data_IF_467959731752
#
_entry.id   IF_467959731752
#
_cell.length_a   1.000
_cell.length_b   1.000
_cell.length_c   1.000
_cell.angle_alpha   90.00
_cell.angle_beta   90.00
_cell.angle_gamma   90.00
#
_symmetry.space_group_name_H-M   'P 1'
#
loop_
_entity.id
_entity.type
_entity.pdbx_description
1 polymer ?
#
# COMPACT_ATOMS: atom_id res chain seq x y z
N UNK A 1 -23.68 -48.47 -22.08
CA UNK A 1 -23.23 -48.90 -23.51
C UNK A 1 -22.48 -48.21 -23.29
N UNK A 2 -21.43 -48.85 -23.85
CA UNK A 2 -20.26 -48.26 -25.01
C UNK A 2 -19.00 -47.43 -24.21
N UNK A 3 -17.81 -47.71 -23.88
CA UNK A 3 -16.85 -47.29 -23.75
C UNK A 3 -15.90 -46.75 -25.24
N UNK A 4 -15.02 -45.95 -25.24
CA UNK A 4 -14.09 -45.64 -26.21
C UNK A 4 -12.61 -45.82 -25.52
N UNK A 5 -11.84 -46.26 -25.28
CA UNK A 5 -10.50 -45.93 -24.94
C UNK A 5 -9.64 -45.80 -26.41
N UNK A 6 -8.96 -44.25 -26.20
CA UNK A 6 -7.77 -44.13 -27.39
C UNK A 6 -6.34 -44.04 -26.37
N UNK A 7 -5.79 -44.92 -26.94
CA UNK A 7 -4.55 -45.19 -26.47
C UNK A 7 -3.70 -44.60 -27.84
N UNK A 8 -2.21 -44.92 -27.58
CA UNK A 8 -1.14 -44.89 -28.71
C UNK A 8 -0.65 -43.09 -28.51
N UNK A 9 0.30 -42.78 -28.54
CA UNK A 9 2.12 -43.56 -28.43
C UNK A 9 2.81 -42.63 -28.35
N UNK A 10 4.36 -43.07 -27.70
CA UNK A 10 5.68 -42.60 -27.73
C UNK A 10 6.32 -41.80 -28.43
N UNK A 11 6.57 -40.68 -28.89
CA UNK A 11 8.04 -40.63 -29.75
C UNK A 11 9.42 -40.23 -28.66
N UNK A 12 10.17 -40.77 -28.34
CA UNK A 12 11.72 -40.25 -27.70
C UNK A 12 12.35 -39.85 -28.72
N UNK A 13 12.94 -38.57 -29.22
CA UNK A 13 14.55 -38.58 -29.92
C UNK A 13 15.66 -37.84 -29.19
N UNK A 14 16.11 -38.76 -28.74
CA UNK A 14 17.95 -38.26 -28.18
C UNK A 14 18.48 -37.60 -29.25
N UNK A 15 19.25 -36.79 -28.74
CA UNK A 15 20.29 -36.09 -29.77
C UNK A 15 21.43 -35.70 -28.98
N UNK A 16 22.37 -36.28 -28.66
CA UNK A 16 23.77 -36.11 -27.78
C UNK A 16 24.48 -35.38 -28.89
N UNK A 17 25.13 -34.30 -28.68
CA UNK A 17 26.62 -33.60 -29.73
C UNK A 17 27.18 -33.44 -28.35
N UNK A 18 28.87 -34.09 -28.28
CA UNK A 18 29.80 -33.84 -28.01
C UNK A 18 30.55 -33.04 -28.45
N UNK A 19 31.39 -32.91 -27.78
CA UNK A 19 33.02 -31.82 -28.54
C UNK A 19 33.38 -30.26 -27.93
N UNK A 20 34.04 -29.82 -27.61
CA UNK A 20 35.76 -30.00 -27.32
C UNK A 20 36.52 -29.01 -26.11
N UNK A 21 36.92 -29.85 -25.54
CA UNK A 21 37.64 -29.51 -24.35
C UNK A 21 39.05 -28.01 -25.51
N UNK A 22 39.32 -27.41 -25.20
CA UNK A 22 40.67 -26.58 -25.29
C UNK A 22 41.21 -26.17 -23.96
N UNK A 23 42.00 -26.68 -23.68
CA UNK A 23 43.15 -25.92 -22.55
C UNK A 23 43.92 -25.35 -23.24
N UNK A 24 44.20 -23.90 -22.30
CA UNK A 24 45.99 -23.76 -22.05
C UNK A 24 46.27 -23.04 -20.71
N UNK A 25 47.54 -23.46 -20.44
CA UNK A 25 47.94 -23.72 -19.17
C UNK A 25 48.98 -21.96 -19.72
N UNK A 26 48.90 -21.62 -18.06
CA UNK A 26 50.17 -21.80 -17.39
C UNK A 26 50.46 -19.85 -16.89
N UNK A 27 51.42 -19.77 -15.66
CA UNK A 27 51.58 -18.64 -15.20
C UNK A 27 51.49 -17.26 -15.11
N UNK A 28 52.05 -16.79 -13.64
CA UNK A 28 52.33 -17.08 -12.50
C UNK A 28 52.45 -16.15 -11.50
N UNK A 29 51.61 -16.51 -9.99
CA UNK A 29 52.30 -15.70 -9.18
C UNK A 29 53.02 -14.24 -8.77
N UNK A 30 51.72 -13.73 -8.46
CA UNK A 30 51.93 -12.77 -7.13
C UNK A 30 50.87 -12.65 -5.91
N UNK A 31 51.11 -12.59 -4.79
CA UNK A 31 50.33 -12.45 -3.53
C UNK A 31 50.08 -10.90 -3.32
N UNK A 32 48.87 -11.20 -3.19
CA UNK A 32 48.03 -10.05 -2.77
C UNK A 32 46.70 -10.00 -2.38
N UNK A 33 46.38 -9.77 -0.96
CA UNK A 33 45.91 -9.76 -0.02
C UNK A 33 44.38 -9.04 -0.57
N UNK A 34 43.21 -10.05 -0.77
CA UNK A 34 42.15 -8.76 -1.09
C UNK A 34 41.81 -8.08 0.62
N UNK A 35 41.99 -6.81 0.01
CA UNK A 35 41.16 -5.79 0.94
C UNK A 35 39.74 -6.05 0.62
N UNK A 36 39.33 -6.24 1.78
CA UNK A 36 37.32 -6.37 1.65
C UNK A 36 37.25 -4.92 1.66
N UNK A 37 36.75 -4.76 -0.37
CA UNK A 37 36.38 -3.53 -0.65
C UNK A 37 34.53 -3.59 0.26
N UNK A 38 34.50 -2.98 0.89
CA UNK A 38 33.25 -2.93 1.47
C UNK A 38 32.55 -1.74 0.26
N UNK A 39 31.64 -2.67 -0.46
CA UNK A 39 30.65 -2.07 -1.22
C UNK A 39 29.85 -1.86 -0.03
N UNK A 40 30.03 0.08 -0.20
CA UNK A 40 28.99 0.31 0.73
C UNK A 40 27.85 0.39 -0.21
N UNK A 41 26.78 -0.48 -0.24
CA UNK A 41 25.64 -0.20 -1.31
C UNK A 41 25.13 1.07 -0.33
N UNK A 42 24.81 2.62 -1.06
CA UNK A 42 24.47 3.57 -1.00
C UNK A 42 22.82 3.07 -1.40
N UNK A 43 22.32 2.83 -0.53
CA UNK A 43 20.58 2.64 -0.22
C UNK A 43 20.75 4.28 -0.27
N UNK A 44 19.72 4.31 -2.43
CA UNK A 44 19.24 5.94 -2.44
C UNK A 44 18.08 5.33 -1.39
N UNK A 45 18.15 6.97 -0.61
CA UNK A 45 16.60 6.89 -0.18
C UNK A 45 15.77 7.12 -0.96
N UNK A 46 14.85 6.33 -1.39
CA UNK A 46 13.92 6.50 -1.68
C UNK A 46 13.22 7.40 -1.42
N UNK A 47 12.94 8.40 -2.32
CA UNK A 47 12.15 10.00 -2.18
C UNK A 47 11.37 9.55 -1.23
N UNK A 48 10.39 10.14 0.20
CA UNK A 48 9.41 9.86 0.98
C UNK A 48 7.90 9.52 -0.19
N UNK A 49 6.85 9.51 -0.15
CA UNK A 49 5.53 9.27 -1.06
C UNK A 49 5.78 11.27 -0.87
N UNK A 50 5.02 11.67 -2.13
CA UNK A 50 4.97 12.44 -2.38
C UNK A 50 6.34 13.72 -2.69
N UNK A 51 7.29 13.86 -1.86
CA UNK A 51 8.41 14.35 -2.44
C UNK A 51 8.94 14.40 -4.10
N UNK A 52 9.16 13.33 -4.44
CA UNK A 52 9.08 13.31 -5.71
C UNK A 52 8.04 14.35 -7.20
N UNK A 53 7.02 13.87 -6.77
CA UNK A 53 5.60 14.29 -7.48
C UNK A 53 5.35 16.05 -7.17
N UNK A 54 6.22 16.90 -6.11
CA UNK A 54 5.74 18.52 -6.14
C UNK A 54 4.68 18.53 -5.56
N UNK A 55 4.11 17.99 -4.44
CA UNK A 55 3.45 18.28 -3.35
C UNK A 55 3.95 17.40 -2.09
N UNK A 56 3.79 18.07 -0.78
CA UNK A 56 3.86 17.65 0.33
C UNK A 56 2.73 17.41 1.05
N UNK A 57 2.66 16.00 1.55
CA UNK A 57 1.78 15.39 2.67
C UNK A 57 1.80 16.36 3.91
N UNK A 58 0.38 16.21 4.54
CA UNK A 58 0.43 17.20 5.88
C UNK A 58 -0.52 16.09 6.35
N UNK A 59 0.54 15.33 7.62
CA UNK A 59 0.01 14.29 8.26
C UNK A 59 -0.94 15.06 9.15
N UNK A 60 -2.51 14.21 9.25
CA UNK A 60 -3.82 14.27 10.15
C UNK A 60 -3.16 13.72 11.79
N UNK A 61 -2.08 13.40 12.62
CA UNK A 61 -1.10 12.65 13.34
C UNK A 61 -0.07 11.86 13.07
N UNK A 62 -0.16 11.15 14.14
CA UNK A 62 0.85 10.02 14.14
C UNK A 62 0.27 8.45 13.39
N UNK A 63 0.89 7.64 13.06
CA UNK A 63 0.46 6.77 12.47
C UNK A 63 -0.21 5.94 13.69
N UNK A 64 -1.17 5.30 13.31
CA UNK A 64 -2.05 4.27 14.00
C UNK A 64 -2.10 2.93 14.33
N UNK A 65 -1.84 2.21 14.79
CA UNK A 65 -1.59 0.72 14.92
C UNK A 65 -3.47 0.32 14.92
N UNK A 66 -4.23 -0.68 14.25
CA UNK A 66 -5.31 -1.20 14.60
C UNK A 66 -5.60 -2.68 14.01
N UNK A 67 -5.64 -3.79 14.77
CA UNK A 67 -5.62 -4.87 14.43
C UNK A 67 -4.14 -5.28 13.68
N UNK A 68 -4.45 -6.01 12.45
CA UNK A 68 -3.64 -6.35 11.63
C UNK A 68 -3.26 -4.98 10.34
N UNK A 69 -3.42 -3.73 10.86
CA UNK A 69 -2.92 -2.69 10.00
C UNK A 69 -2.07 -1.90 10.43
N UNK A 70 -1.70 -1.05 9.53
CA UNK A 70 -1.08 0.26 10.41
C UNK A 70 -1.64 1.34 8.95
N UNK A 71 -2.28 2.89 9.93
CA UNK A 71 -3.01 3.38 9.14
C UNK A 71 -2.59 4.81 9.54
N UNK A 72 -1.93 5.32 8.00
CA UNK A 72 -1.22 6.62 7.96
C UNK A 72 -2.95 7.45 7.49
N UNK A 73 -3.00 9.30 8.18
CA UNK A 73 -4.08 9.64 7.62
C UNK A 73 -2.80 11.08 7.09
N UNK A 74 -2.89 11.36 5.81
CA UNK A 74 -2.66 12.53 5.43
C UNK A 74 -3.51 13.33 4.33
N UNK A 75 -3.08 14.89 4.29
CA UNK A 75 -4.22 15.60 3.48
C UNK A 75 -2.82 16.46 2.27
N UNK A 76 -3.66 16.94 1.36
CA UNK A 76 -2.52 17.64 0.81
C UNK A 76 -3.53 18.78 -0.05
N UNK A 77 -3.20 19.25 -1.17
CA UNK A 77 -4.34 20.20 -2.41
C UNK A 77 -5.22 18.89 -2.79
N UNK A 78 -5.89 19.90 -3.40
CA UNK A 78 -7.08 18.92 -3.87
C UNK A 78 -6.51 18.65 -5.18
N UNK A 79 -6.88 17.61 -5.78
CA UNK A 79 -6.28 16.54 -7.29
C UNK A 79 -7.88 16.56 -8.15
N UNK A 80 -7.45 16.48 -9.42
CA UNK A 80 -8.28 15.73 -10.38
C UNK A 80 -8.18 14.07 -10.70
N UNK A 81 -9.13 13.37 -10.77
CA UNK A 81 -9.69 12.51 -10.25
C UNK A 81 -10.10 11.90 -11.71
N UNK A 82 -9.69 10.64 -12.13
CA UNK A 82 -10.73 9.72 -13.41
C UNK A 82 -10.71 8.31 -13.04
N UNK A 83 -12.17 8.40 -13.02
CA UNK A 83 -13.34 8.97 -13.62
C UNK A 83 -13.34 10.13 -12.09
N UNK A 84 -13.87 10.88 -12.18
CA UNK A 84 -14.15 12.17 -11.33
C UNK A 84 -15.25 11.82 -10.34
N UNK A 85 -14.76 11.26 -8.98
CA UNK A 85 -15.85 11.01 -7.70
C UNK A 85 -15.89 11.76 -6.77
N UNK A 86 -16.55 12.10 -6.56
CA UNK A 86 -16.52 13.46 -5.27
C UNK A 86 -17.25 14.81 -5.68
N UNK A 87 -16.41 15.71 -4.74
CA UNK A 87 -15.99 17.01 -4.89
C UNK A 87 -15.18 17.13 -6.23
N UNK A 88 -15.26 17.79 -7.21
CA UNK A 88 -14.14 18.10 -8.00
C UNK A 88 -13.61 19.08 -7.20
N UNK A 89 -11.66 19.14 -7.52
CA UNK A 89 -11.01 19.89 -6.81
C UNK A 89 -10.91 21.40 -6.84
N UNK A 90 -11.82 22.17 -8.15
CA UNK A 90 -11.99 23.59 -7.77
C UNK A 90 -13.14 23.78 -6.41
N UNK A 91 -13.68 23.35 -6.08
CA UNK A 91 -14.68 23.21 -5.06
C UNK A 91 -14.30 22.32 -3.74
N UNK A 92 -13.02 22.28 -3.73
CA UNK A 92 -12.62 21.44 -2.57
C UNK A 92 -11.82 21.97 -1.69
N UNK A 93 -11.65 21.81 -0.50
CA UNK A 93 -10.59 22.52 0.60
C UNK A 93 -8.71 21.36 0.10
N UNK A 94 -9.35 20.23 0.13
CA UNK A 94 -7.85 19.18 0.26
C UNK A 94 -8.24 17.69 -0.16
N UNK A 95 -7.63 17.19 -0.62
CA UNK A 95 -7.40 15.70 -0.69
C UNK A 95 -7.38 15.15 0.36
N UNK A 96 -7.75 13.98 1.43
CA UNK A 96 -7.27 13.33 2.16
C UNK A 96 -7.16 12.13 1.77
N UNK A 97 -6.22 11.70 2.36
CA UNK A 97 -5.65 9.83 2.25
C UNK A 97 -5.68 9.13 3.56
N UNK A 98 -6.17 7.82 3.72
CA UNK A 98 -6.09 6.91 4.15
C UNK A 98 -4.74 5.58 3.82
N UNK A 99 -3.33 6.07 4.09
CA UNK A 99 -2.56 5.12 4.07
C UNK A 99 -2.40 4.21 4.35
N UNK A 100 -2.99 2.54 4.39
CA UNK A 100 -3.54 1.69 4.87
C UNK A 100 -2.31 0.22 4.35
N UNK A 101 -0.93 0.15 5.74
CA UNK A 101 -0.80 -0.67 5.05
C UNK A 101 -0.82 -1.90 5.84
N UNK A 102 -0.16 -3.24 5.35
CA UNK A 102 -0.16 -4.13 6.75
C UNK A 102 0.90 -4.61 7.91
N UNK A 103 0.59 -4.54 9.26
CA UNK A 103 1.59 -4.42 10.13
C UNK A 103 2.03 -5.56 9.93
N UNK A 104 3.77 -5.45 10.23
CA UNK A 104 4.34 -6.70 10.33
C UNK A 104 4.31 -7.93 10.77
N UNK A 105 3.36 -8.21 12.18
CA UNK A 105 3.10 -8.90 13.08
C UNK A 105 1.68 -9.32 12.63
N UNK A 106 0.75 -8.53 11.18
CA UNK A 106 -0.10 -9.37 10.95
C UNK A 106 0.18 -11.00 10.28
N UNK A 107 -1.16 -11.70 10.44
CA UNK A 107 -0.89 -13.19 10.07
C UNK A 107 -1.88 -12.81 8.78
N UNK A 108 -1.88 -12.36 7.84
CA UNK A 108 -2.88 -12.05 6.74
C UNK A 108 -2.27 -12.45 5.52
N UNK A 109 -0.95 -12.82 5.38
CA UNK A 109 -0.34 -13.39 4.34
C UNK A 109 0.08 -12.30 3.39
N UNK A 110 -0.01 -10.83 3.96
CA UNK A 110 0.57 -9.96 3.15
C UNK A 110 1.90 -9.69 3.92
N UNK A 111 3.22 -9.09 3.08
CA UNK A 111 4.20 -8.63 3.66
C UNK A 111 3.83 -6.81 4.92
N UNK A 112 4.70 -6.88 5.45
CA UNK A 112 5.27 -5.32 6.35
C UNK A 112 5.00 -4.68 5.93
N UNK A 113 4.19 -3.64 5.83
CA UNK A 113 4.56 -2.25 4.71
C UNK A 113 3.56 -2.47 3.25
N UNK A 114 2.98 -3.84 3.24
CA UNK A 114 2.10 -4.18 1.53
C UNK A 114 0.81 -3.24 1.82
N UNK A 115 0.10 -2.68 0.53
CA UNK A 115 -1.19 -2.20 0.73
C UNK A 115 -1.63 -3.03 1.05
N UNK A 116 -2.95 -3.37 1.43
CA UNK A 116 -4.43 -3.96 1.48
C UNK A 116 -5.27 -3.32 0.99
N UNK A 117 -5.35 -4.37 0.19
CA UNK A 117 -6.88 -4.03 -1.10
C UNK A 117 -7.72 -4.70 -0.68
N UNK A 118 -9.29 -3.81 -1.05
CA UNK A 118 -10.28 -4.12 -1.14
C UNK A 118 -11.17 -3.51 0.43
N UNK A 119 -10.00 -2.93 0.42
CA UNK A 119 -11.00 -2.52 2.23
C UNK A 119 -12.15 -1.24 1.87
N UNK A 120 -13.50 -1.39 2.70
CA UNK A 120 -14.67 -0.16 2.44
C UNK A 120 -13.61 0.82 3.98
N UNK A 121 -13.32 1.62 3.83
CA UNK A 121 -12.92 2.87 4.48
C UNK A 121 -13.83 4.04 4.19
N UNK A 122 -14.48 3.97 5.80
CA UNK A 122 -15.44 5.58 6.03
C UNK A 122 -14.57 6.05 6.90
N UNK A 123 -15.02 7.97 6.56
CA UNK A 123 -14.23 9.04 7.57
C UNK A 123 -14.94 9.91 8.15
N UNK A 124 -15.17 10.08 9.10
CA UNK A 124 -15.68 11.14 9.54
C UNK A 124 -15.08 12.42 10.48
N UNK A 125 -15.10 13.50 10.28
CA UNK A 125 -15.01 14.64 10.51
C UNK A 125 -16.00 15.17 11.83
N UNK A 126 -15.21 15.37 12.90
CA UNK A 126 -16.24 16.02 14.25
C UNK A 126 -15.78 17.32 14.52
N UNK A 127 -16.30 18.08 15.22
CA UNK A 127 -16.30 19.18 15.47
C UNK A 127 -15.83 18.67 17.59
N UNK A 128 -15.57 19.46 17.99
CA UNK A 128 -14.88 19.25 19.11
C UNK A 128 -16.34 19.49 20.57
N UNK A 129 -17.19 19.60 19.46
CA UNK A 129 -18.49 19.70 20.40
C UNK A 129 -18.79 17.64 19.95
N UNK A 130 -18.48 16.93 19.43
CA UNK A 130 -18.87 15.58 18.61
C UNK A 130 -19.62 15.48 17.55
N UNK A 131 -20.08 16.11 16.51
CA UNK A 131 -20.71 16.55 16.10
C UNK A 131 -20.28 16.11 14.85
N UNK A 132 -20.66 15.49 13.78
CA UNK A 132 -19.92 15.08 12.55
C UNK A 132 -20.25 16.64 11.37
N UNK A 133 -19.26 17.35 11.38
CA UNK A 133 -19.50 17.98 10.07
C UNK A 133 -19.29 17.78 8.80
N UNK A 134 -17.95 16.50 8.76
CA UNK A 134 -18.49 15.98 7.44
C UNK A 134 -17.85 14.02 7.63
N UNK A 135 -18.99 13.56 6.76
CA UNK A 135 -18.40 12.02 6.64
C UNK A 135 -18.65 11.65 5.04
N UNK A 136 -18.09 10.37 4.68
CA UNK A 136 -18.17 9.53 3.73
C UNK A 136 -17.45 8.54 3.62
N UNK A 137 -17.11 7.92 2.26
CA UNK A 137 -16.12 6.67 1.80
C UNK A 137 -15.42 6.87 0.92
N UNK A 138 -14.16 6.72 1.55
CA UNK A 138 -12.74 6.96 0.97
C UNK A 138 -12.57 5.78 -0.39
N UNK A 139 -12.36 6.55 -1.76
CA UNK A 139 -11.94 5.70 -3.12
C UNK A 139 -10.83 4.90 -2.92
N UNK A 140 -10.48 3.59 -2.93
CA UNK A 140 -9.27 3.32 -3.90
C UNK A 140 -8.84 3.88 -4.64
N UNK A 141 -7.63 4.23 -4.76
CA UNK A 141 -7.24 4.94 -6.11
C UNK A 141 -5.45 4.60 -6.15
N UNK A 142 -5.31 5.28 -7.22
CA UNK A 142 -3.17 5.03 -7.60
C UNK A 142 -2.70 6.61 -7.58
N UNK A 143 -1.75 6.75 -7.05
CA UNK A 143 -0.87 8.26 -7.46
C UNK A 143 0.18 7.73 -8.07
N UNK A 144 1.44 8.62 -7.93
CA UNK A 144 2.28 8.26 -8.44
C UNK A 144 3.63 7.65 -7.04
N UNK A 145 3.12 7.86 -5.89
CA UNK A 145 3.42 7.33 -4.89
C UNK A 145 2.94 6.19 -4.17
N UNK A 146 1.66 5.64 -5.04
CA UNK A 146 1.24 4.49 -4.78
C UNK A 146 -0.10 4.17 -5.05
N UNK A 147 -0.49 3.36 -4.20
CA UNK A 147 -2.26 3.11 -3.74
C UNK A 147 -2.63 3.65 -2.54
N UNK A 148 -3.93 3.82 -2.41
CA UNK A 148 -3.89 4.50 -1.39
C UNK A 148 -5.98 4.28 -1.22
N UNK A 149 -6.44 5.09 -0.30
CA UNK A 149 -7.49 5.18 0.05
C UNK A 149 -8.14 6.97 0.23
N UNK A 150 -8.76 7.64 -1.17
CA UNK A 150 -8.57 8.99 -0.39
C UNK A 150 -10.11 9.21 -1.48
N UNK A 151 -10.00 11.02 -0.86
CA UNK A 151 -11.23 11.90 -1.45
C UNK A 151 -10.96 13.20 -1.29
N UNK A 152 -11.65 13.78 -2.24
CA UNK A 152 -11.31 15.59 -2.20
C UNK A 152 -12.38 15.48 -1.03
N UNK A 153 -12.36 16.30 -0.49
CA UNK A 153 -13.26 16.59 0.52
C UNK A 153 -13.77 17.95 0.21
N UNK A 154 -15.18 18.69 0.29
CA UNK A 154 -16.07 19.65 0.30
C UNK A 154 -15.30 20.56 1.41
N UNK A 155 -15.74 22.36 1.00
CA UNK A 155 -14.73 23.40 1.48
C UNK A 155 -15.46 22.54 3.29
N UNK A 156 -14.45 23.21 3.83
CA UNK A 156 -13.85 22.72 5.38
C UNK A 156 -13.96 24.05 6.39
N UNK A 157 -14.42 24.65 6.73
CA UNK A 157 -14.10 25.90 8.40
C UNK A 157 -12.68 26.05 8.58
N UNK A 158 -12.18 26.51 9.26
CA UNK A 158 -10.96 26.50 9.78
C UNK A 158 -11.37 26.08 11.15
N UNK A 159 -10.50 25.24 11.84
CA UNK A 159 -11.61 24.48 13.79
C UNK A 159 -10.37 23.69 13.56
N UNK A 160 -10.65 22.85 14.92
CA UNK A 160 -9.97 21.79 15.57
C UNK A 160 -11.23 20.61 15.49
N UNK A 161 -10.69 19.70 14.47
CA UNK A 161 -11.34 18.65 14.61
C UNK A 161 -10.95 17.21 14.98
N UNK A 162 -11.60 16.47 15.37
CA UNK A 162 -11.25 14.80 15.29
C UNK A 162 -11.50 14.01 13.95
N UNK A 163 -10.65 13.58 13.37
CA UNK A 163 -10.77 12.56 12.45
C UNK A 163 -10.47 11.29 12.73
N UNK A 164 -11.58 10.25 11.85
CA UNK A 164 -11.53 8.95 12.10
C UNK A 164 -11.63 8.35 11.04
N UNK A 165 -11.09 6.96 10.94
CA UNK A 165 -11.18 6.49 9.72
C UNK A 165 -11.96 4.65 10.11
N UNK A 166 -13.29 4.61 9.76
CA UNK A 166 -13.65 2.97 9.72
C UNK A 166 -13.16 2.08 9.09
N UNK A 167 -12.54 1.35 9.38
CA UNK A 167 -12.10 0.21 8.20
C UNK A 167 -13.21 -1.06 8.49
N UNK A 168 -13.58 -1.26 7.83
CA UNK A 168 -14.14 -2.40 6.93
C UNK A 168 -13.25 -3.63 6.24
N UNK A 169 -13.07 -5.25 6.84
CA UNK A 169 -12.33 -5.61 5.76
C UNK A 169 -12.97 -5.85 4.59
N UNK A 170 -11.85 -6.70 3.30
CA UNK A 170 -12.22 -6.58 2.25
C UNK A 170 -13.58 -7.57 2.20
N UNK A 171 -14.90 -7.01 1.13
CA UNK A 171 -15.89 -8.11 1.00
C UNK A 171 -15.47 -9.46 -0.56
N UNK A 172 -14.75 -8.99 -1.02
CA UNK A 172 -14.80 -9.67 -2.33
C UNK A 172 -12.66 -10.26 -2.45
N UNK A 173 -12.39 -10.15 -0.89
CA UNK A 173 -10.81 -10.50 -0.77
C UNK A 173 -11.26 -12.23 -0.02
N UNK A 174 -10.52 -13.17 -1.17
CA UNK A 174 -10.39 -14.68 -0.15
C UNK A 174 -9.42 -15.05 0.65
N UNK A 175 -9.17 -15.60 1.54
CA UNK A 175 -8.23 -16.55 2.61
C UNK A 175 -7.99 -17.71 1.99
N UNK A 176 -6.92 -18.32 1.75
CA UNK A 176 -6.51 -19.70 2.35
C UNK A 176 -7.02 -19.71 3.62
N UNK A 177 -7.24 -21.00 3.66
CA UNK A 177 -7.43 -21.60 5.31
C UNK A 177 -7.05 -22.95 5.49
N UNK A 178 -6.48 -23.97 4.17
CA UNK A 178 -6.21 -25.00 4.34
C UNK A 178 -4.72 -24.76 5.05
N UNK A 179 -4.43 -26.18 5.49
CA UNK A 179 -3.23 -26.50 6.24
C UNK A 179 -1.58 -26.18 5.69
N UNK A 180 -1.81 -25.79 4.14
CA UNK A 180 -0.64 -26.35 2.94
C UNK A 180 -0.62 -24.86 2.44
N UNK A 181 -1.48 -24.29 1.93
CA UNK A 181 -1.48 -22.78 1.94
C UNK A 181 -2.22 -21.39 2.53
N UNK A 182 -2.43 -21.84 3.38
CA UNK A 182 -3.66 -21.12 4.48
C UNK A 182 -2.76 -20.49 4.81
N UNK A 183 -3.28 -19.01 5.42
CA UNK A 183 -3.04 -17.62 6.55
C UNK A 183 -3.53 -18.33 8.04
N UNK A 184 -2.38 -18.07 9.00
CA UNK A 184 -3.05 -18.11 10.19
C UNK A 184 -4.04 -17.07 10.62
N UNK A 185 -4.11 -15.99 9.79
CA UNK A 185 -4.84 -14.61 10.31
C UNK A 185 -6.23 -14.87 9.72
N UNK A 186 -7.15 -14.42 9.94
CA UNK A 186 -8.38 -14.12 9.77
C UNK A 186 -8.86 -12.51 9.63
N UNK A 187 -9.88 -12.06 8.54
CA UNK A 187 -10.16 -10.61 8.45
C UNK A 187 -11.36 -10.52 9.79
N UNK A 188 -11.04 -9.42 10.72
CA UNK A 188 -11.99 -8.91 11.76
C UNK A 188 -13.69 -8.91 10.90
N UNK A 189 -14.25 -8.75 12.07
CA UNK A 189 -15.87 -8.87 11.98
C UNK A 189 -16.40 -7.34 12.31
N UNK A 190 -15.73 -6.59 13.20
CA UNK A 190 -16.39 -5.63 13.30
C UNK A 190 -15.63 -4.42 13.01
N UNK A 191 -15.94 -3.35 12.49
CA UNK A 191 -14.59 -1.97 11.75
C UNK A 191 -13.33 -1.63 12.63
N UNK A 192 -12.50 -1.75 12.40
CA UNK A 192 -11.50 -1.08 12.87
C UNK A 192 -11.29 0.66 12.82
N UNK A 193 -11.11 0.97 14.00
CA UNK A 193 -10.89 2.63 13.90
C UNK A 193 -9.56 2.85 14.30
N UNK A 194 -9.75 4.04 13.04
CA UNK A 194 -8.22 4.84 13.41
C UNK A 194 -8.53 6.40 13.46
N UNK A 195 -7.97 6.83 15.18
CA UNK A 195 -8.46 7.88 15.55
C UNK A 195 -7.39 9.52 14.97
N UNK A 196 -7.57 10.45 14.54
CA UNK A 196 -6.35 11.14 14.38
C UNK A 196 -7.08 12.56 15.45
N UNK A 197 -7.22 12.68 17.20
CA UNK A 197 -7.84 13.80 17.99
C UNK A 197 -6.77 15.07 17.17
N UNK A 198 -7.61 16.10 17.68
CA UNK A 198 -7.29 17.39 18.08
C UNK A 198 -6.18 18.36 16.51
N UNK A 199 -6.76 17.59 15.07
CA UNK A 199 -6.58 18.22 13.66
C UNK A 199 -7.09 19.42 13.77
N UNK A 200 -5.54 20.34 13.51
CA UNK A 200 -6.00 21.84 13.28
C UNK A 200 -5.95 22.02 11.74
N UNK A 201 -7.12 22.26 11.32
CA UNK A 201 -6.88 23.13 9.94
C UNK A 201 -7.59 24.36 9.78
N UNK A 202 -6.67 25.06 8.97
CA UNK A 202 -6.58 25.73 8.77
C UNK A 202 -6.55 26.20 6.80
N UNK A 203 -7.95 26.86 6.43
CA UNK A 203 -7.53 26.99 4.70
C UNK A 203 -6.25 28.16 4.54
N UNK A 204 -6.53 29.15 5.34
CA UNK A 204 -5.21 30.08 5.20
C UNK A 204 -3.87 30.21 5.22
N UNK A 205 -3.68 28.66 6.19
CA UNK A 205 -1.70 28.13 6.34
C UNK A 205 -1.52 27.37 5.32
N UNK A 206 -2.24 27.24 4.34
CA UNK A 206 -2.12 26.03 3.51
C UNK A 206 -1.99 27.09 1.81
N UNK A 207 -0.55 26.25 1.17
CA UNK A 207 -0.34 27.20 0.20
C UNK A 207 -0.45 26.38 -1.44
N UNK A 208 -1.21 26.04 -1.76
CA UNK A 208 -1.43 24.58 -3.13
C UNK A 208 -1.94 25.38 -4.00
#
# INVERSE_FOLDING_TARGET
MKRSLFRVGAALATLALAGTLAACSAQSSTDSKPSADSSTSAEANAPAPGEDAGFEEQPLGDEVHVGPLVVGGVYFQPVEMEPQVGTPAADSSMHIEADIAAAADNKLGYGAGDFVPGLTVDYAIKDKSGNVVQEGTLMPMNASDGPHYGLNLPKLDAGTYDVSFMIKPPSVWLLHTDKTTGVEGRFWTEPLVAEFPDWQWDPTAVSW
#
